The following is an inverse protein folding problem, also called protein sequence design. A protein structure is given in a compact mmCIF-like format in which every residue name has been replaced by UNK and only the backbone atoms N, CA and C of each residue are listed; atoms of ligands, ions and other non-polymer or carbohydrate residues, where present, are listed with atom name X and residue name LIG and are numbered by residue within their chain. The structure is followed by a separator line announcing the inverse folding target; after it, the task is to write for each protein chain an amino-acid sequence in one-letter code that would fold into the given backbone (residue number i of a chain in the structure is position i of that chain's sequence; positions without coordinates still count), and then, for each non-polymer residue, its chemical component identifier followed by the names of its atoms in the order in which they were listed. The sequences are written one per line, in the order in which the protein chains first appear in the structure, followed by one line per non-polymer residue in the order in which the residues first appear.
data_IF_376818420819
#
_entry.id   IF_376818420819
#
_cell.length_a   1.000
_cell.length_b   1.000
_cell.length_c   1.000
_cell.angle_alpha   90.00
_cell.angle_beta   90.00
_cell.angle_gamma   90.00
#
_symmetry.space_group_name_H-M   'P 1'
#
loop_
_entity.id
_entity.type
_entity.pdbx_description
1 polymer ?
#
# COMPACT_ATOMS: atom_id res chain seq x y z
N UNK A 1 16.46 -3.62 -4.21
CA UNK A 1 15.54 -3.27 -4.67
C UNK A 1 15.18 -4.69 -5.53
N UNK A 2 13.76 -4.63 -5.79
CA UNK A 2 12.97 -5.59 -6.79
C UNK A 2 12.63 -4.89 -7.86
N UNK A 3 13.33 -5.56 -9.25
CA UNK A 3 12.02 -5.24 -10.47
C UNK A 3 11.51 -6.64 -11.22
N UNK A 4 10.49 -6.05 -11.74
CA UNK A 4 9.74 -6.68 -12.31
C UNK A 4 9.59 -6.62 -13.72
N UNK A 5 10.07 -7.41 -14.52
CA UNK A 5 9.79 -7.48 -15.85
C UNK A 5 8.80 -8.41 -16.70
N UNK A 6 7.61 -7.77 -17.06
CA UNK A 6 6.76 -8.73 -17.51
C UNK A 6 6.34 -9.65 -17.47
N UNK A 7 6.03 -9.98 -16.16
CA UNK A 7 5.74 -11.03 -15.07
C UNK A 7 4.24 -11.31 -15.01
N UNK A 8 4.32 -12.60 -15.56
CA UNK A 8 2.81 -13.60 -15.38
C UNK A 8 2.41 -14.55 -14.33
N UNK A 9 1.36 -14.26 -13.77
CA UNK A 9 0.55 -15.37 -12.58
C UNK A 9 -0.67 -16.00 -13.67
N UNK A 10 -0.49 -17.15 -14.12
CA UNK A 10 -1.99 -17.77 -14.50
C UNK A 10 -2.08 -19.18 -13.65
N UNK A 11 -3.73 -18.96 -13.17
CA UNK A 11 -3.92 -20.48 -12.65
C UNK A 11 -4.72 -21.16 -13.56
N UNK A 12 -4.06 -22.27 -13.73
CA UNK A 12 -5.47 -23.62 -14.34
C UNK A 12 -6.23 -23.69 -13.63
N UNK A 13 -7.72 -23.55 -14.13
CA UNK A 13 -9.18 -24.19 -13.44
C UNK A 13 -9.42 -25.48 -14.06
N UNK A 14 -10.18 -26.13 -12.80
CA UNK A 14 -10.70 -27.89 -13.30
C UNK A 14 -11.13 -27.81 -14.34
N UNK A 15 -11.97 -26.62 -15.05
CA UNK A 15 -12.33 -26.89 -16.23
C UNK A 15 -11.99 -26.27 -17.84
N UNK A 16 -10.20 -26.54 -17.16
CA UNK A 16 -9.24 -26.45 -18.15
C UNK A 16 -9.25 -24.81 -18.98
N UNK A 17 -9.82 -23.93 -17.90
CA UNK A 17 -9.68 -22.23 -18.58
C UNK A 17 -8.63 -21.66 -17.62
N UNK A 18 -7.91 -20.93 -18.49
CA UNK A 18 -6.60 -20.12 -17.93
C UNK A 18 -7.37 -18.72 -17.10
N UNK A 19 -6.89 -18.59 -15.88
CA UNK A 19 -6.91 -17.15 -15.55
C UNK A 19 -5.79 -16.38 -15.34
N UNK A 20 -5.68 -15.75 -15.95
CA UNK A 20 -4.28 -14.45 -15.76
C UNK A 20 -4.92 -13.66 -14.51
N UNK A 21 -3.79 -13.96 -13.57
CA UNK A 21 -3.93 -12.97 -12.31
C UNK A 21 -3.44 -12.35 -12.53
N UNK A 22 -2.24 -12.09 -13.52
CA UNK A 22 -1.23 -11.05 -13.79
C UNK A 22 -0.77 -11.51 -14.74
N UNK A 23 -0.68 -10.43 -15.83
CA UNK A 23 -0.54 -10.64 -17.55
C UNK A 23 0.50 -9.70 -17.82
N UNK A 24 1.25 -9.68 -17.68
CA UNK A 24 2.47 -7.97 -18.12
C UNK A 24 2.96 -7.20 -17.07
N UNK A 25 2.57 -7.44 -15.87
CA UNK A 25 3.01 -6.28 -15.23
C UNK A 25 4.90 -6.11 -15.13
N UNK A 26 5.32 -4.60 -15.23
CA UNK A 26 6.57 -4.20 -14.82
C UNK A 26 6.58 -3.45 -13.85
N UNK A 27 7.21 -3.44 -12.97
CA UNK A 27 7.42 -2.86 -11.54
C UNK A 27 9.02 -2.66 -11.28
N UNK A 28 9.49 -1.44 -10.86
CA UNK A 28 10.69 -1.94 -9.96
C UNK A 28 10.29 -0.60 -8.55
N UNK A 29 10.76 -0.70 -7.71
CA UNK A 29 10.44 -0.74 -5.94
C UNK A 29 12.16 -0.06 -5.83
N UNK A 30 12.28 1.55 -5.04
CA UNK A 30 13.15 2.10 -4.87
C UNK A 30 13.07 1.67 -3.55
N UNK A 31 14.45 2.61 -2.48
CA UNK A 31 14.13 2.11 -1.03
C UNK A 31 13.66 3.21 -0.31
N UNK A 32 12.85 3.03 0.76
CA UNK A 32 12.71 4.07 1.30
C UNK A 32 10.90 4.58 0.48
N UNK A 33 10.42 3.63 -0.87
CA UNK A 33 9.48 3.91 -1.73
C UNK A 33 7.66 3.60 -0.68
N UNK A 34 7.12 4.36 -1.00
CA UNK A 34 5.85 4.40 -0.70
C UNK A 34 4.78 3.72 -1.68
N UNK A 35 4.19 3.06 -2.23
CA UNK A 35 3.51 2.76 -3.15
C UNK A 35 2.13 2.28 -2.92
N UNK A 36 1.17 2.32 -3.22
CA UNK A 36 -0.28 1.81 -3.10
C UNK A 36 -0.50 1.17 -4.60
N UNK A 37 -0.95 0.62 -4.16
CA UNK A 37 -1.49 -0.79 -5.36
C UNK A 37 -3.14 -0.86 -5.27
N UNK A 38 -3.80 -0.34 -6.32
CA UNK A 38 -5.15 -0.07 -6.38
C UNK A 38 -5.82 -0.39 -7.22
N UNK A 39 -7.34 -0.93 -7.27
CA UNK A 39 -8.54 -1.46 -8.07
C UNK A 39 -9.52 -2.38 -7.72
N UNK A 40 -9.97 -2.56 -8.67
CA UNK A 40 -11.14 -3.11 -8.01
C UNK A 40 -10.87 -4.91 -7.57
N UNK A 41 -12.04 -5.83 -7.06
CA UNK A 41 -11.53 -6.91 -6.52
C UNK A 41 -11.28 -7.75 -7.47
N UNK A 42 -10.77 -8.78 -7.27
CA UNK A 42 -10.22 -9.77 -8.69
C UNK A 42 -9.13 -9.32 -9.67
N UNK A 43 -9.05 -7.86 -9.37
CA UNK A 43 -7.77 -7.26 -10.87
C UNK A 43 -6.26 -7.60 -10.32
N UNK A 44 -5.88 -8.23 -9.85
CA UNK A 44 -4.48 -9.35 -9.44
C UNK A 44 -3.65 -9.05 -8.25
N UNK A 45 -4.62 -7.82 -7.58
CA UNK A 45 -3.42 -7.10 -6.06
C UNK A 45 -2.66 -7.88 -5.37
N UNK A 46 -3.71 -9.03 -4.71
CA UNK A 46 -3.01 -9.94 -4.04
C UNK A 46 -2.05 -11.00 -4.52
N UNK A 47 -2.33 -11.39 -5.86
CA UNK A 47 -1.87 -12.15 -6.66
C UNK A 47 -0.22 -11.66 -6.86
N UNK A 48 -0.61 -10.14 -7.11
CA UNK A 48 1.17 -9.62 -7.62
C UNK A 48 1.63 -9.81 -5.93
N UNK A 49 1.00 -9.44 -4.74
CA UNK A 49 1.67 -9.24 -3.55
C UNK A 49 2.39 -10.34 -2.93
N UNK A 50 1.58 -11.35 -3.23
CA UNK A 50 2.09 -12.97 -3.45
C UNK A 50 3.34 -13.30 -4.28
N UNK A 51 3.54 -12.87 -5.12
CA UNK A 51 4.36 -12.96 -6.09
C UNK A 51 5.82 -12.23 -5.80
N UNK A 52 5.60 -10.69 -5.28
CA UNK A 52 6.77 -9.82 -4.76
C UNK A 52 7.23 -10.77 -3.35
N UNK A 53 6.18 -11.21 -2.07
CA UNK A 53 6.82 -11.58 -1.42
C UNK A 53 7.72 -12.97 -1.30
N UNK A 54 7.52 -13.74 -2.80
CA UNK A 54 7.86 -14.98 -3.17
C UNK A 54 7.09 -15.86 -3.37
N UNK A 55 6.28 -15.67 -3.09
CA UNK A 55 4.81 -17.18 -2.31
C UNK A 55 4.18 -17.51 -3.39
N UNK A 56 4.04 -16.63 -4.64
CA UNK A 56 3.41 -17.18 -5.75
C UNK A 56 4.44 -17.29 -6.78
N UNK A 57 4.50 -18.41 -8.25
CA UNK A 57 5.60 -18.78 -8.74
C UNK A 57 4.99 -17.82 -9.78
N UNK A 58 6.27 -17.52 -10.93
CA UNK A 58 5.73 -16.85 -12.01
C UNK A 58 5.33 -18.32 -12.91
N UNK A 59 4.32 -17.78 -13.82
CA UNK A 59 4.08 -18.36 -15.09
C UNK A 59 4.46 -17.86 -16.52
N UNK A 60 5.91 -16.62 -16.12
CA UNK A 60 6.35 -16.11 -17.00
C UNK A 60 6.79 -14.57 -16.74
N UNK A 61 8.12 -14.11 -17.49
CA UNK A 61 8.14 -13.41 -16.86
C UNK A 61 9.84 -13.01 -15.97
N UNK A 62 10.07 -11.88 -15.60
CA UNK A 62 11.48 -12.26 -14.27
C UNK A 62 11.01 -11.24 -13.63
N UNK A 63 11.47 -11.82 -12.26
CA UNK A 63 11.35 -11.46 -11.17
C UNK A 63 13.24 -11.00 -10.32
N UNK A 64 13.71 -10.03 -10.30
CA UNK A 64 15.36 -9.83 -9.94
C UNK A 64 15.11 -9.25 -8.47
N UNK A 65 15.75 -9.46 -7.52
CA UNK A 65 15.63 -9.23 -6.48
C UNK A 65 17.31 -9.46 -6.01
N UNK A 66 17.75 -8.87 -5.01
CA UNK A 66 19.60 -9.02 -3.97
C UNK A 66 18.76 -10.53 -3.59
N UNK A 67 20.04 -11.29 -3.53
CA UNK A 67 19.69 -12.28 -2.51
C UNK A 67 19.73 -11.86 -1.24
N UNK A 68 20.19 -10.83 -0.73
CA UNK A 68 20.15 -10.50 0.74
C UNK A 68 18.74 -9.85 0.85
N UNK A 69 17.89 -9.20 0.25
CA UNK A 69 16.72 -9.01 0.22
C UNK A 69 15.98 -9.08 1.06
N UNK A 70 15.82 -8.26 2.34
CA UNK A 70 14.52 -8.85 2.99
C UNK A 70 13.06 -8.60 2.84
N UNK A 71 11.96 -9.51 2.17
CA UNK A 71 11.24 -9.01 2.61
C UNK A 71 9.81 -9.77 3.02
N UNK A 72 9.03 -8.54 3.56
CA UNK A 72 7.80 -9.46 4.89
C UNK A 72 6.90 -8.91 3.97
N UNK A 73 5.72 -9.55 4.67
CA UNK A 73 3.88 -9.36 4.13
C UNK A 73 2.82 -9.75 5.10
N UNK A 74 2.99 -8.67 5.08
CA UNK A 74 1.44 -8.73 6.36
C UNK A 74 -0.27 -8.53 5.58
N UNK A 75 -0.91 -10.01 5.55
CA UNK A 75 -1.79 -10.14 4.90
C UNK A 75 -3.37 -9.96 5.40
N UNK A 76 -4.32 -9.84 4.54
CA UNK A 76 -5.60 -9.20 4.98
C UNK A 76 -6.13 -9.75 6.26
N UNK A 77 -5.93 -10.89 6.61
CA UNK A 77 -6.61 -11.45 7.47
C UNK A 77 -5.14 -11.59 8.88
N UNK A 78 -5.54 -11.11 9.81
CA UNK A 78 -4.27 -10.87 11.30
C UNK A 78 -4.32 -12.68 11.58
N UNK A 79 -5.25 -12.96 12.04
CA UNK A 79 -5.59 -14.10 12.42
C UNK A 79 -5.05 -15.51 11.85
N UNK A 80 -4.75 -15.30 10.86
CA UNK A 80 -4.19 -16.27 9.77
C UNK A 80 -2.90 -16.52 9.89
N UNK A 81 -2.08 -15.23 10.41
CA UNK A 81 -0.79 -15.23 10.35
C UNK A 81 -0.13 -15.05 11.50
N UNK A 82 -1.09 -15.18 12.86
CA UNK A 82 -0.73 -15.59 13.78
C UNK A 82 -0.11 -17.14 14.58
N UNK A 83 1.20 -17.29 14.57
CA UNK A 83 1.60 -19.11 15.39
C UNK A 83 1.44 -18.86 16.67
N UNK A 84 1.62 -18.24 17.59
CA UNK A 84 2.32 -18.15 19.00
C UNK A 84 0.80 -18.00 19.69
N UNK A 85 0.66 -18.23 20.74
CA UNK A 85 -0.57 -17.82 22.24
C UNK A 85 0.01 -16.54 22.62
N UNK A 86 1.26 -16.30 22.86
CA UNK A 86 1.76 -15.02 23.07
C UNK A 86 2.26 -13.92 22.59
N UNK A 87 2.43 -12.79 22.46
CA UNK A 87 3.28 -11.59 22.29
C UNK A 87 4.74 -12.34 21.85
N UNK A 88 5.30 -12.95 22.88
CA UNK A 88 6.66 -13.34 22.83
C UNK A 88 6.76 -14.62 22.19
N UNK A 89 6.27 -15.53 22.25
CA UNK A 89 5.90 -16.50 21.33
C UNK A 89 6.28 -16.44 19.91
N UNK A 90 5.21 -15.12 19.13
CA UNK A 90 5.01 -15.01 17.83
C UNK A 90 6.30 -14.05 17.96
N UNK A 91 6.97 -13.53 18.16
CA UNK A 91 8.67 -12.87 18.19
C UNK A 91 9.65 -13.88 18.26
N UNK A 92 9.16 -15.14 18.98
CA UNK A 92 10.37 -16.33 18.91
C UNK A 92 10.52 -16.84 17.91
N UNK A 93 9.28 -17.11 17.48
CA UNK A 93 9.30 -17.88 15.81
C UNK A 93 9.38 -16.94 15.24
N UNK A 94 9.20 -15.39 15.01
CA UNK A 94 9.50 -14.77 13.74
C UNK A 94 11.04 -14.78 13.97
N UNK A 95 11.71 -14.36 14.92
CA UNK A 95 13.30 -14.04 14.82
C UNK A 95 13.88 -15.24 15.13
N UNK A 96 13.49 -16.88 15.32
CA UNK A 96 14.13 -18.34 15.28
C UNK A 96 15.34 -18.39 14.12
N UNK A 97 14.84 -17.90 12.95
CA UNK A 97 15.73 -18.42 11.87
C UNK A 97 16.66 -17.20 11.61
N UNK A 98 16.61 -16.40 12.73
CA UNK A 98 17.96 -15.17 12.35
C UNK A 98 19.12 -15.89 13.66
N UNK A 99 20.24 -15.87 12.46
CA UNK A 99 21.35 -15.95 13.62
C UNK A 99 21.96 -15.02 14.31
N UNK A 100 20.95 -14.63 15.84
CA UNK A 100 21.13 -13.65 16.33
C UNK A 100 20.91 -13.43 17.56
N UNK A 101 22.13 -13.00 18.61
CA UNK A 101 21.95 -13.38 19.91
C UNK A 101 20.44 -12.85 20.88
N UNK A 102 20.08 -13.43 21.49
CA UNK A 102 18.85 -13.27 22.34
C UNK A 102 18.65 -11.85 23.10
N UNK A 103 19.63 -11.38 23.42
CA UNK A 103 19.56 -9.80 23.50
C UNK A 103 19.47 -8.68 22.15
N UNK A 104 19.76 -9.23 21.33
CA UNK A 104 19.40 -8.52 19.98
C UNK A 104 17.73 -8.65 19.25
N UNK A 105 17.47 -10.25 19.16
CA UNK A 105 15.93 -10.61 19.52
C UNK A 105 15.19 -9.41 20.51
N UNK A 106 15.30 -9.47 21.80
CA UNK A 106 14.69 -8.40 22.47
C UNK A 106 14.95 -6.89 22.06
N UNK A 107 16.09 -6.35 21.73
CA UNK A 107 15.82 -4.95 21.43
C UNK A 107 14.80 -4.90 19.98
N UNK A 108 15.21 -5.73 18.97
CA UNK A 108 14.40 -5.79 17.73
C UNK A 108 12.96 -5.89 18.16
N UNK A 109 12.59 -6.74 19.20
CA UNK A 109 10.95 -6.89 20.07
C UNK A 109 10.53 -5.60 20.29
N UNK A 110 11.41 -4.59 21.11
CA UNK A 110 10.71 -3.36 22.14
C UNK A 110 10.99 -2.69 20.96
N UNK A 111 11.62 -2.29 19.91
CA UNK A 111 11.34 -1.57 18.70
C UNK A 111 10.68 -1.33 17.99
N UNK A 112 10.17 -2.61 17.40
CA UNK A 112 9.13 -3.25 16.64
C UNK A 112 7.80 -2.73 17.64
N UNK A 113 7.62 -3.30 18.48
CA UNK A 113 6.48 -2.55 19.02
C UNK A 113 6.65 -1.30 19.48
N UNK A 114 7.43 -0.79 19.67
CA UNK A 114 7.64 0.57 20.38
C UNK A 114 7.05 1.40 19.27
N UNK A 115 7.80 1.25 17.36
CA UNK A 115 7.06 1.66 16.89
C UNK A 115 5.92 1.87 16.18
N UNK A 116 4.58 0.84 16.03
CA UNK A 116 3.42 0.18 15.95
C UNK A 116 3.15 1.00 17.24
N UNK A 117 3.20 1.39 18.17
CA UNK A 117 2.86 1.81 19.34
C UNK A 117 1.96 0.19 20.15
N UNK A 118 2.45 -0.40 20.49
CA UNK A 118 1.44 -1.57 20.57
C UNK A 118 2.18 -1.68 22.04
N UNK A 119 1.09 -1.11 22.82
CA UNK A 119 2.04 -1.12 24.49
C UNK A 119 1.14 -2.70 25.59
N UNK A 120 2.25 -3.59 25.45
CA UNK A 120 1.73 -5.01 25.84
C UNK A 120 2.89 -5.83 26.61
N UNK A 121 2.54 -6.65 27.48
CA UNK A 121 3.50 -7.35 28.52
C UNK A 121 3.33 -8.60 27.56
N UNK A 122 4.99 -8.73 27.16
CA UNK A 122 5.31 -9.66 26.05
C UNK A 122 4.56 -11.09 26.14
N UNK A 123 4.08 -11.31 27.62
CA UNK A 123 3.35 -12.64 27.63
C UNK A 123 1.68 -12.42 27.50
N UNK A 124 1.07 -11.38 27.19
CA UNK A 124 0.07 -11.08 26.76
C UNK A 124 -0.60 -11.97 25.59
N UNK A 125 -1.73 -12.60 26.04
CA UNK A 125 -2.33 -13.51 25.23
C UNK A 125 -2.84 -12.46 24.10
N UNK A 126 -2.64 -13.60 22.65
CA UNK A 126 -2.94 -12.93 21.45
C UNK A 126 -4.06 -12.88 20.96
N UNK A 127 -4.97 -13.82 22.04
CA UNK A 127 -6.54 -14.21 21.94
C UNK A 127 -7.34 -12.70 22.43
N UNK A 128 -6.73 -12.15 23.63
CA UNK A 128 -7.24 -10.63 23.83
C UNK A 128 -7.08 -9.91 23.23
N UNK A 129 -6.48 -9.54 22.47
CA UNK A 129 -6.02 -8.36 21.29
C UNK A 129 -7.55 -8.27 19.87
N UNK A 130 -7.46 -7.25 19.91
CA UNK A 130 -8.61 -6.27 19.38
C UNK A 130 -7.92 -7.07 18.05
N UNK A 131 -8.87 -7.29 17.04
CA UNK A 131 -8.54 -7.19 15.56
C UNK A 131 -7.51 -6.04 15.10
N UNK A 132 -7.46 -4.92 15.38
CA UNK A 132 -6.39 -3.86 15.02
C UNK A 132 -5.30 -4.18 15.86
N UNK A 133 -5.23 -4.22 17.23
CA UNK A 133 -4.33 -4.64 17.53
C UNK A 133 -2.99 -5.97 17.45
N UNK A 134 -3.72 -6.88 16.38
CA UNK A 134 -3.26 -8.06 16.53
C UNK A 134 -3.04 -7.60 14.70
N UNK A 135 -3.26 -6.80 14.02
CA UNK A 135 -2.96 -6.22 12.77
C UNK A 135 -1.63 -5.70 13.03
N UNK A 136 -1.75 -4.40 14.12
CA UNK A 136 -0.45 -3.80 14.74
C UNK A 136 0.51 -4.98 14.73
N UNK A 137 0.52 -6.18 15.64
CA UNK A 137 1.49 -6.84 16.31
C UNK A 137 2.23 -7.50 15.06
N UNK A 138 1.22 -7.86 13.71
CA UNK A 138 1.64 -8.28 12.73
C UNK A 138 2.73 -8.05 12.16
N UNK A 139 2.54 -6.52 11.83
CA UNK A 139 3.50 -5.26 11.20
C UNK A 139 4.58 -5.38 12.58
N UNK A 140 4.61 -5.53 13.52
CA UNK A 140 5.41 -5.09 14.31
C UNK A 140 6.42 -6.41 14.15
N UNK A 141 5.88 -7.72 14.46
CA UNK A 141 6.67 -9.10 14.07
C UNK A 141 7.66 -9.03 12.90
N UNK A 142 6.81 -8.79 11.25
CA UNK A 142 7.34 -8.19 10.31
C UNK A 142 8.63 -7.22 9.97
N UNK A 143 8.38 -6.16 11.30
CA UNK A 143 9.90 -5.20 11.31
C UNK A 143 10.93 -5.55 12.27
N UNK A 144 10.45 -6.37 13.05
CA UNK A 144 11.61 -7.26 13.92
C UNK A 144 12.20 -7.92 12.77
N UNK A 145 11.96 -8.35 11.60
CA UNK A 145 13.21 -9.21 10.68
C UNK A 145 14.09 -8.06 9.68
N UNK A 146 14.02 -6.14 9.95
CA UNK A 146 14.58 -5.44 9.62
C UNK A 146 14.13 -5.82 8.01
N UNK A 147 12.81 -5.88 7.80
CA UNK A 147 12.71 -5.57 5.87
C UNK A 147 13.27 -4.61 5.35
N UNK A 148 13.55 -4.99 4.07
CA UNK A 148 13.95 -3.39 3.28
C UNK A 148 12.60 -3.43 2.33
N UNK A 149 11.70 -4.29 2.57
CA UNK A 149 10.60 -4.25 1.73
C UNK A 149 9.30 -5.02 2.50
N UNK A 150 8.25 -4.15 3.25
CA UNK A 150 7.42 -4.43 3.42
C UNK A 150 6.19 -4.30 2.85
N UNK A 151 5.13 -5.10 2.71
CA UNK A 151 4.26 -5.60 1.47
C UNK A 151 3.12 -5.75 2.93
N UNK A 152 1.90 -4.78 2.43
CA UNK A 152 0.61 -4.70 3.47
C UNK A 152 -0.91 -4.91 2.47
N UNK A 153 -1.25 -5.86 2.60
CA UNK A 153 -2.64 -5.97 1.55
C UNK A 153 -3.77 -5.89 2.61
N UNK A 154 -4.74 -4.88 2.11
CA UNK A 154 -5.57 -4.42 3.00
C UNK A 154 -5.27 -4.19 4.38
N UNK A 155 -4.55 -3.90 5.04
CA UNK A 155 -4.13 -3.70 6.37
C UNK A 155 -5.12 -3.18 7.17
N UNK A 156 -6.04 -2.42 6.40
CA UNK A 156 -7.31 -1.50 7.19
C UNK A 156 -8.32 -2.01 7.33
N UNK A 157 -8.03 -2.84 6.61
CA UNK A 157 -9.84 -3.32 6.03
C UNK A 157 -11.32 -3.67 7.09
N UNK A 158 -10.49 -4.38 8.56
CA UNK A 158 -11.00 -4.32 9.77
C UNK A 158 -10.82 -3.26 10.60
N UNK A 159 -10.37 -2.00 10.50
CA UNK A 159 -10.08 -1.29 11.59
C UNK A 159 -11.03 0.03 11.64
N UNK A 160 -11.68 0.67 12.53
CA UNK A 160 -12.06 1.85 13.14
C UNK A 160 -11.39 2.63 12.75
N UNK A 161 -11.75 3.65 11.97
CA UNK A 161 -11.42 5.27 11.71
C UNK A 161 -9.87 5.92 12.52
N UNK A 162 -10.08 5.94 13.83
CA UNK A 162 -9.08 5.81 14.80
C UNK A 162 -7.85 5.15 14.71
N UNK A 163 -7.90 3.75 14.18
CA UNK A 163 -7.12 2.86 13.97
C UNK A 163 -6.52 3.23 12.67
N UNK A 164 -7.32 3.30 11.44
CA UNK A 164 -6.72 3.56 10.13
C UNK A 164 -5.90 4.71 10.23
N UNK A 165 -6.11 5.63 10.92
CA UNK A 165 -5.36 7.16 11.11
C UNK A 165 -3.74 6.72 12.32
N UNK A 166 -4.17 5.95 12.89
CA UNK A 166 -2.28 5.22 13.64
C UNK A 166 -1.79 4.35 12.55
N UNK A 167 -2.65 3.58 12.22
CA UNK A 167 -1.88 2.73 11.10
C UNK A 167 -1.31 3.52 9.78
N UNK A 168 -1.51 4.49 9.50
CA UNK A 168 -1.24 5.77 8.14
C UNK A 168 0.06 6.36 8.82
N UNK A 169 -0.03 6.92 10.12
CA UNK A 169 1.13 7.21 10.79
C UNK A 169 2.09 6.46 11.49
N UNK A 170 2.26 5.33 11.68
CA UNK A 170 2.90 4.18 11.48
C UNK A 170 3.20 3.68 10.46
N UNK A 171 3.24 3.48 9.38
CA UNK A 171 3.58 3.45 8.12
C UNK A 171 4.37 4.86 7.45
N UNK A 172 3.82 5.70 7.73
CA UNK A 172 4.85 7.02 7.22
C UNK A 172 5.77 6.83 8.21
N UNK A 173 6.07 6.36 9.78
CA UNK A 173 7.43 6.51 10.17
C UNK A 173 8.44 5.23 9.89
N UNK A 174 7.36 4.06 9.62
CA UNK A 174 8.58 3.06 8.50
C UNK A 174 8.95 3.56 7.70
N UNK A 175 8.38 4.13 6.55
CA UNK A 175 8.95 4.83 5.29
C UNK A 175 9.86 5.46 5.68
N UNK A 176 9.65 6.57 6.63
CA UNK A 176 10.67 7.75 7.16
C UNK A 176 12.16 6.90 7.55
N UNK A 177 12.21 6.10 8.27
CA UNK A 177 13.44 4.47 8.69
C UNK A 177 13.86 3.92 7.65
N UNK A 178 13.14 4.27 6.05
CA UNK A 178 14.04 3.74 5.07
C UNK A 178 13.22 2.43 4.42
N UNK A 179 12.46 1.37 4.89
CA UNK A 179 11.46 0.80 4.72
C UNK A 179 11.44 0.85 3.74
N UNK A 180 10.99 0.21 2.20
CA UNK A 180 10.13 0.42 1.24
C UNK A 180 8.70 0.11 1.81
N UNK A 181 7.22 0.51 1.36
CA UNK A 181 5.89 0.22 1.77
C UNK A 181 5.36 -0.20 0.34
N UNK A 182 4.70 -1.40 0.19
CA UNK A 182 3.92 -1.53 -1.17
C UNK A 182 2.62 -2.09 -0.26
N UNK A 183 1.55 -0.95 -0.38
CA UNK A 183 0.58 -0.66 0.57
C UNK A 183 -1.01 -1.31 -0.85
N UNK A 184 -1.42 -1.83 -0.68
CA UNK A 184 -2.42 -2.58 -1.42
C UNK A 184 -3.93 -2.37 -0.68
N UNK A 185 -4.63 -1.29 -1.40
CA UNK A 185 -6.06 -1.42 -1.11
C UNK A 185 -7.09 -0.87 -2.11
N UNK A 186 -8.06 -0.89 -1.47
CA UNK A 186 -9.62 -0.78 -2.55
C UNK A 186 -9.60 0.85 -2.03
N UNK A 187 -9.45 1.00 -0.47
CA UNK A 187 -9.55 2.91 0.36
C UNK A 187 -8.56 3.61 -0.29
N UNK A 188 -9.09 4.45 -1.47
CA UNK A 188 -8.81 5.59 -2.66
C UNK A 188 -8.22 6.65 -0.81
N UNK A 189 -8.74 7.09 -0.37
CA UNK A 189 -8.02 7.86 0.82
C UNK A 189 -6.95 7.86 1.21
N UNK A 190 -6.42 5.89 1.41
CA UNK A 190 -5.08 5.92 1.77
C UNK A 190 -4.21 6.12 0.52
N UNK A 191 -4.90 5.69 -0.96
CA UNK A 191 -3.46 5.61 -1.24
C UNK A 191 -3.26 7.67 -2.08
N UNK A 192 -3.57 8.44 -1.59
CA UNK A 192 -3.26 9.82 -1.15
C UNK A 192 -2.38 10.15 -0.56
N UNK A 193 -1.50 8.96 0.50
CA UNK A 193 -0.82 9.40 1.44
C UNK A 193 0.92 8.84 0.39
N UNK A 194 0.54 8.36 -0.56
CA UNK A 194 1.98 7.19 -1.01
C UNK A 194 2.66 8.12 -2.04
N UNK A 195 4.09 7.76 -2.47
CA UNK A 195 5.00 8.53 -3.67
C UNK A 195 4.30 8.45 -5.03
N UNK A 196 3.62 6.89 -4.83
CA UNK A 196 3.42 6.51 -6.19
C UNK A 196 1.93 5.50 -6.44
N UNK A 197 1.29 5.84 -7.12
CA UNK A 197 -0.01 4.81 -7.78
C UNK A 197 0.08 3.50 -8.59
N UNK A 198 -0.12 2.56 -8.25
CA UNK A 198 0.13 1.52 -9.57
C UNK A 198 -1.45 0.74 -9.48
N UNK A 199 -2.30 1.02 -10.39
CA UNK A 199 -3.90 0.87 -10.51
C UNK A 199 -3.84 -0.45 -11.03
N UNK A 200 -4.45 -1.33 -10.99
CA UNK A 200 -4.37 -2.67 -11.70
C UNK A 200 -5.77 -2.84 -11.61
N UNK A 201 -5.94 -3.33 -13.32
CA UNK A 201 -7.14 -4.10 -14.32
C UNK A 201 -7.04 -5.09 -14.78
N UNK A 202 -8.05 -6.14 -14.34
CA UNK A 202 -7.70 -7.89 -15.13
C UNK A 202 -6.30 -8.73 -15.12
N UNK A 203 -5.87 -8.04 -14.10
CA UNK A 203 -4.11 -8.60 -14.15
C UNK A 203 -3.17 -7.38 -14.70
N UNK A 204 -3.54 -6.47 -15.22
CA UNK A 204 -2.49 -5.85 -16.01
C UNK A 204 -2.15 -4.35 -15.05
N UNK A 205 -1.28 -3.94 -15.16
CA UNK A 205 -1.18 -2.37 -14.75
C UNK A 205 -1.56 -1.09 -15.78
N UNK A 206 -2.61 -0.83 -15.37
CA UNK A 206 -3.48 0.66 -16.47
C UNK A 206 -2.80 1.57 -15.60
N UNK A 207 -2.27 2.01 -15.06
CA UNK A 207 -1.51 3.29 -14.63
C UNK A 207 -0.58 3.00 -13.27
N UNK A 208 0.77 3.56 -13.85
CA UNK A 208 1.93 3.94 -12.88
C UNK A 208 2.24 5.39 -12.60
N UNK A 209 2.05 5.65 -11.98
CA UNK A 209 2.86 7.45 -11.35
C UNK A 209 2.24 7.95 -9.96
N UNK A 210 1.96 9.35 -10.10
CA UNK A 210 1.69 10.24 -9.05
C UNK A 210 0.63 10.17 -8.30
N UNK A 211 0.15 10.41 -7.52
CA UNK A 211 -1.36 10.33 -7.01
C UNK A 211 -2.24 11.41 -7.46
N UNK A 212 -1.87 12.63 -7.49
CA UNK A 212 -2.19 14.02 -7.84
C UNK A 212 -2.92 13.41 -9.58
N UNK A 213 -1.64 13.27 -10.32
CA UNK A 213 -2.09 12.68 -11.72
C UNK A 213 -3.26 11.68 -12.04
N UNK A 214 -3.09 10.80 -10.78
CA UNK A 214 -4.31 9.52 -10.44
C UNK A 214 -5.12 10.02 -10.43
N UNK A 215 -5.68 11.06 -9.77
CA UNK A 215 -7.11 11.38 -9.34
C UNK A 215 -7.42 12.80 -10.05
N UNK A 216 -6.82 13.48 -10.64
CA UNK A 216 -7.01 14.96 -11.43
C UNK A 216 -6.75 14.71 -12.79
N UNK A 217 -6.25 13.55 -13.16
CA UNK A 217 -5.77 13.70 -14.68
C UNK A 217 -4.49 14.36 -15.00
N UNK A 218 -3.85 14.71 -16.35
CA UNK A 218 -2.91 15.64 -16.71
C UNK A 218 -2.98 17.12 -16.55
N UNK A 219 -2.12 17.65 -16.02
CA UNK A 219 -2.31 19.35 -16.02
C UNK A 219 -2.09 19.46 -17.65
N UNK A 220 -3.31 20.78 -18.34
CA UNK A 220 -3.49 20.75 -19.46
C UNK A 220 -2.77 21.31 -20.40
N UNK A 221 -1.15 22.14 -19.30
CA UNK A 221 0.25 22.21 -20.12
C UNK A 221 0.91 21.24 -20.57
N UNK A 222 1.03 20.19 -20.48
CA UNK A 222 1.76 19.25 -21.16
C UNK A 222 0.48 18.71 -22.24
N UNK A 223 -0.56 18.85 -22.59
CA UNK A 223 -1.47 18.63 -23.72
C UNK A 223 -1.06 19.60 -24.80
N UNK A 224 -0.33 19.23 -25.92
CA UNK A 224 -0.12 20.13 -27.06
C UNK A 224 -1.67 20.63 -27.58
N UNK A 225 -1.07 21.74 -28.08
CA UNK A 225 -1.81 22.86 -28.64
C UNK A 225 -3.27 22.32 -29.72
N UNK A 226 -3.26 21.16 -29.64
CA UNK A 226 -4.46 20.29 -31.12
C UNK A 226 -5.72 19.71 -30.64
N UNK A 227 -5.95 20.03 -29.25
CA UNK A 227 -7.43 19.29 -28.84
C UNK A 227 -8.65 20.27 -28.52
N UNK A 228 -9.21 20.94 -29.89
CA UNK A 228 -10.36 21.52 -29.82
C UNK A 228 -10.71 21.59 -28.36
N UNK A 229 -11.73 22.89 -28.09
CA UNK A 229 -12.51 22.80 -27.26
C UNK A 229 -13.56 21.78 -26.78
N UNK A 230 -13.23 21.33 -25.98
CA UNK A 230 -14.05 20.13 -25.87
C UNK A 230 -13.78 19.28 -23.97
N UNK A 231 -14.64 18.52 -23.72
CA UNK A 231 -14.69 18.18 -22.49
C UNK A 231 -13.39 17.58 -21.44
N UNK A 232 -13.16 18.10 -20.62
CA UNK A 232 -12.40 17.23 -19.65
C UNK A 232 -11.83 15.99 -19.93
N UNK A 233 -11.23 15.41 -19.96
CA UNK A 233 -11.14 13.85 -19.80
C UNK A 233 -10.76 13.20 -18.38
N UNK A 234 -11.56 12.49 -18.29
CA UNK A 234 -11.67 11.57 -17.18
C UNK A 234 -10.45 11.58 -16.84
N UNK A 235 -10.49 11.41 -15.26
CA UNK A 235 -8.99 11.24 -14.48
C UNK A 235 -8.41 9.58 -14.80
N UNK A 236 -7.75 8.92 -14.50
CA UNK A 236 -7.31 7.71 -14.99
C UNK A 236 -8.15 7.13 -13.80
N UNK A 237 -8.83 7.57 -12.23
CA UNK A 237 -9.18 6.71 -11.43
C UNK A 237 -10.67 6.71 -12.11
N UNK A 238 -11.21 8.11 -12.35
CA UNK A 238 -12.50 7.87 -12.82
C UNK A 238 -12.54 6.96 -14.47
N UNK A 239 -11.57 6.98 -15.13
CA UNK A 239 -11.40 5.33 -16.07
C UNK A 239 -11.51 4.64 -15.80
N UNK A 240 -11.15 4.08 -14.52
CA UNK A 240 -11.15 2.77 -13.70
C UNK A 240 -12.83 2.87 -12.99
N UNK A 241 -13.42 3.55 -13.15
CA UNK A 241 -14.88 3.37 -12.38
C UNK A 241 -14.71 3.26 -10.94
N UNK A 242 -13.61 4.13 -10.56
CA UNK A 242 -13.43 4.10 -9.18
C UNK A 242 -13.57 5.96 -8.06
N UNK A 243 -14.58 5.76 -7.35
CA UNK A 243 -14.34 6.85 -6.81
C UNK A 243 -13.42 7.46 -6.17
N UNK A 244 -13.10 8.66 -6.53
CA UNK A 244 -11.85 9.29 -5.93
C UNK A 244 -12.00 9.52 -4.72
N UNK A 245 -11.52 9.88 -3.85
CA UNK A 245 -11.20 10.32 -2.40
C UNK A 245 -12.33 11.48 -1.79
N UNK A 246 -12.93 11.93 -0.62
CA UNK A 246 -13.97 13.66 -0.53
C UNK A 246 -13.41 14.49 -0.90
N UNK A 247 -11.96 14.86 -0.41
CA UNK A 247 -11.42 15.78 -0.90
C UNK A 247 -10.92 16.32 -1.84
N UNK A 248 -10.90 15.38 -2.51
CA UNK A 248 -10.47 15.08 -4.40
C UNK A 248 -11.88 15.60 -4.94
N UNK A 249 -13.02 14.75 -4.77
CA UNK A 249 -14.66 15.02 -5.31
C UNK A 249 -14.60 16.23 -5.07
N UNK A 250 -14.43 17.24 -3.74
CA UNK A 250 -14.80 18.67 -3.28
C UNK A 250 -13.66 19.52 -4.11
N UNK A 251 -12.63 19.50 -4.57
CA UNK A 251 -11.78 20.13 -5.21
C UNK A 251 -12.32 20.09 -6.53
N UNK A 252 -12.33 19.00 -6.82
CA UNK A 252 -13.03 19.11 -8.21
C UNK A 252 -13.96 19.88 -8.79
N UNK A 253 -14.68 19.88 -7.78
CA UNK A 253 -16.45 20.65 -7.60
C UNK A 253 -15.86 22.26 -7.57
N UNK A 254 -14.90 22.49 -6.77
CA UNK A 254 -14.21 24.02 -6.65
C UNK A 254 -14.18 24.55 -7.60
N UNK A 255 -13.12 23.28 -8.01
CA UNK A 255 -12.50 24.09 -9.58
C UNK A 255 -13.29 24.25 -11.26
N UNK A 256 -14.40 23.09 -10.84
CA UNK A 256 -15.88 23.53 -12.27
C UNK A 256 -16.12 24.78 -11.74
N UNK A 257 -16.46 25.37 -10.52
CA UNK A 257 -17.10 26.90 -10.27
C UNK A 257 -16.16 27.93 -10.65
N UNK A 258 -14.87 27.53 -10.89
CA UNK A 258 -13.61 28.69 -11.35
C UNK A 258 -13.27 29.23 -9.19
N UNK A 259 -13.23 28.35 -8.32
CA UNK A 259 -12.88 28.55 -6.98
C UNK A 259 -11.86 28.53 -7.01
N UNK A 260 -11.13 27.09 -7.40
CA UNK A 260 -10.14 26.51 -7.47
C UNK A 260 -9.22 26.48 -8.34
N UNK A 261 -8.17 26.82 -9.08
CA UNK A 261 -7.94 27.16 -10.05
C UNK A 261 -6.67 25.33 -10.41
N UNK A 262 -5.20 26.00 -9.80
CA UNK A 262 -4.11 25.00 -10.10
C UNK A 262 -4.21 24.20 -8.93
N UNK A 263 -4.57 23.95 -7.34
CA UNK A 263 -4.18 23.31 -6.53
C UNK A 263 -4.77 21.94 -6.97
N UNK A 264 -4.14 21.02 -6.64
CA UNK A 264 -4.47 19.45 -6.37
C UNK A 264 -4.50 19.11 -5.07
N UNK A 265 -5.22 19.00 -4.37
CA UNK A 265 -5.51 19.11 -2.61
C UNK A 265 -5.77 17.44 -2.89
N UNK A 266 -4.80 16.38 -1.94
CA UNK A 266 -5.18 14.84 -2.22
C UNK A 266 -5.94 14.70 -0.43
N UNK A 267 -5.57 15.76 0.26
CA UNK A 267 -5.89 15.51 1.59
C UNK A 267 -6.50 16.92 2.40
N UNK A 268 -7.44 16.39 3.07
CA UNK A 268 -8.33 17.49 3.99
C UNK A 268 -7.80 18.75 4.29
N UNK A 269 -6.45 18.78 4.79
CA UNK A 269 -6.04 19.78 5.22
C UNK A 269 -5.14 20.65 4.04
N UNK A 270 -4.91 19.83 2.97
CA UNK A 270 -4.42 20.65 2.14
C UNK A 270 -5.42 21.46 1.35
N UNK A 271 -6.66 20.82 1.29
CA UNK A 271 -7.85 21.74 0.69
C UNK A 271 -8.31 23.47 1.40
N UNK A 272 -8.27 22.51 2.80
CA UNK A 272 -8.87 24.08 3.65
C UNK A 272 -7.29 24.89 3.71
N UNK A 273 -6.08 24.25 3.70
CA UNK A 273 -4.91 25.87 3.18
C UNK A 273 -5.19 25.70 1.97
N UNK A 274 -5.95 25.98 1.17
CA UNK A 274 -6.29 26.26 -0.34
C UNK A 274 -7.32 27.51 -0.18
N UNK A 275 -8.37 27.11 0.15
CA UNK A 275 -9.64 27.87 0.55
C UNK A 275 -9.35 28.66 1.81
N UNK A 276 -8.67 29.10 2.74
CA UNK A 276 -8.01 29.40 3.45
C UNK A 276 -7.84 30.84 2.65
N UNK A 277 -6.60 30.72 1.69
CA UNK A 277 -6.23 31.62 0.62
C UNK A 277 -7.07 32.65 0.36
N UNK A 278 -7.80 32.41 0.11
CA UNK A 278 -9.07 32.78 -0.93
C UNK A 278 -10.11 34.24 0.14
N UNK A 279 -9.46 34.03 1.46
CA UNK A 279 -10.54 35.01 2.37
C UNK A 279 -9.48 36.36 3.03
N UNK A 280 -7.88 35.44 2.51
CA UNK A 280 -7.09 36.83 2.39
C UNK A 280 -7.19 37.89 0.99
N UNK A 281 -7.47 37.17 0.06
CA UNK A 281 -7.37 37.98 -1.10
C UNK A 281 -8.86 39.06 -1.44
#
# INVERSE_FOLDING_TARGET
MIKLENVRVHYASESGRVRKAVDGVSLDLAPGEWISIVGANGSGKSTLAGLLIGFTPLSGGERMAAPELVVRGVLQQPDAQVLGDTIEEEFHFALSSLLESPDEQLRRREHALHTVGLEHPPQAAISMLSGGQKQLLNIAVALAAKPDVLILDEPTAMLDPGARDRMEAVVQTIVQQGTAVIWITHHLEEATLCNRIIAMEQGRCVYDGAPAAFFYGKDKEEITADAGKGAQQPSPCEQLGLAPPFTVQTALLLKRKGLLHHATPLRPEQLVKEVALWQSN
#
